data_IF_789171352146
#
_entry.id   IF_789171352146
#
_cell.length_a   1.000
_cell.length_b   1.000
_cell.length_c   1.000
_cell.angle_alpha   90.00
_cell.angle_beta   90.00
_cell.angle_gamma   90.00
#
_symmetry.space_group_name_H-M   'P 1'
#
loop_
_entity.id
_entity.type
_entity.pdbx_description
1 polymer ?
#
# COMPACT_ATOMS: atom_id res chain seq x y z
N UNK A 1 -4.40 1.10 -7.20
CA UNK A 1 -3.93 0.15 -6.39
C UNK A 1 -5.12 -0.85 -6.35
N UNK A 2 -6.26 -1.48 -6.36
CA UNK A 2 -6.93 -2.42 -6.63
C UNK A 2 -6.99 -3.63 -7.55
N UNK A 3 -6.81 -2.96 -8.45
CA UNK A 3 -6.35 -3.47 -10.10
C UNK A 3 -5.06 -3.75 -10.17
N UNK A 4 -3.82 -3.64 -9.53
CA UNK A 4 -2.75 -3.75 -9.65
C UNK A 4 -2.65 -5.13 -8.93
N UNK A 5 -3.44 -5.69 -8.08
CA UNK A 5 -3.18 -6.43 -6.83
C UNK A 5 -4.26 -7.59 -8.35
N UNK A 6 -4.74 -7.23 -8.52
CA UNK A 6 -5.70 -8.12 -9.31
C UNK A 6 -5.15 -8.68 -10.74
N UNK A 7 -4.39 -8.01 -11.17
CA UNK A 7 -3.33 -8.21 -12.12
C UNK A 7 -2.01 -8.94 -11.91
N UNK A 8 -1.22 -8.32 -10.97
CA UNK A 8 0.39 -9.36 -10.12
C UNK A 8 0.05 -10.23 -9.39
N UNK A 9 -1.27 -9.96 -8.84
CA UNK A 9 -1.52 -11.13 -7.48
C UNK A 9 0.18 -11.31 -6.64
N UNK A 10 0.23 -10.42 -6.13
CA UNK A 10 1.98 -10.46 -5.46
C UNK A 10 1.86 -11.80 -4.27
N UNK A 11 2.84 -12.72 -4.45
CA UNK A 11 3.26 -13.80 -3.56
C UNK A 11 3.38 -13.09 -2.42
N UNK A 12 4.71 -12.77 -3.00
CA UNK A 12 5.93 -11.89 -1.88
C UNK A 12 5.43 -10.33 -1.65
N UNK A 13 5.89 -10.29 -0.23
CA UNK A 13 5.69 -8.45 0.00
C UNK A 13 7.30 -7.64 -0.87
N UNK A 14 8.58 -8.45 -0.73
CA UNK A 14 9.25 -7.88 -1.04
C UNK A 14 9.22 -7.93 -2.73
N UNK A 15 8.67 -8.30 -3.36
CA UNK A 15 8.60 -7.58 -4.81
C UNK A 15 7.44 -6.82 -4.80
N UNK A 16 6.51 -6.62 -4.04
CA UNK A 16 5.53 -5.66 -3.81
C UNK A 16 6.80 -4.58 -3.53
N UNK A 17 7.21 -4.81 -2.44
CA UNK A 17 8.31 -3.37 -1.81
C UNK A 17 9.11 -3.30 -3.17
N UNK A 18 10.05 -3.86 -3.78
CA UNK A 18 10.59 -3.43 -5.38
C UNK A 18 9.87 -2.98 -6.15
N UNK A 19 8.25 -2.77 -6.45
CA UNK A 19 7.99 -2.03 -7.50
C UNK A 19 7.57 -0.83 -6.78
N UNK A 20 7.77 -0.22 -5.51
CA UNK A 20 7.33 0.85 -4.89
C UNK A 20 8.29 1.56 -4.56
N UNK A 21 9.00 2.62 -4.89
CA UNK A 21 9.74 3.67 -4.39
C UNK A 21 9.51 4.27 -2.38
N UNK A 22 8.68 4.01 -2.24
CA UNK A 22 8.48 3.94 -1.09
C UNK A 22 7.56 2.89 0.05
N UNK A 23 9.00 2.40 0.75
CA UNK A 23 8.78 1.49 1.61
C UNK A 23 8.03 1.23 2.38
N UNK A 24 7.31 1.97 2.80
CA UNK A 24 6.46 2.32 3.70
C UNK A 24 5.08 2.67 3.64
N UNK A 25 4.46 1.74 2.30
CA UNK A 25 3.26 2.17 1.86
C UNK A 25 2.75 0.71 2.24
N UNK A 26 3.20 -0.38 2.47
CA UNK A 26 2.69 -1.59 3.69
C UNK A 26 3.16 -1.82 4.35
N UNK A 27 2.27 -2.09 5.60
CA UNK A 27 2.45 -2.32 6.96
C UNK A 27 1.29 -3.96 7.15
N UNK A 28 2.27 -4.76 7.59
CA UNK A 28 1.28 -6.02 8.27
C UNK A 28 0.18 -5.60 8.89
N UNK A 29 -1.10 -5.94 8.49
CA UNK A 29 -2.49 -5.50 9.50
C UNK A 29 -2.11 -5.07 10.84
N UNK A 30 -1.47 -6.41 11.80
CA UNK A 30 -1.38 -6.53 13.13
C UNK A 30 -0.20 -5.57 13.73
N UNK A 31 0.61 -5.11 12.63
CA UNK A 31 1.62 -4.23 13.11
C UNK A 31 0.62 -3.04 13.08
N UNK A 32 0.64 -2.34 11.78
CA UNK A 32 -0.55 -1.38 11.37
C UNK A 32 -1.65 -1.09 12.27
N UNK A 33 -2.20 -1.96 13.29
CA UNK A 33 -3.32 -2.26 13.98
C UNK A 33 -2.72 -1.53 15.11
N UNK A 34 -1.47 -2.30 16.10
CA UNK A 34 -0.56 -1.93 16.77
C UNK A 34 -0.25 -0.33 17.04
N UNK A 35 0.40 0.07 15.78
CA UNK A 35 0.59 1.47 15.65
C UNK A 35 -0.27 2.11 15.92
N UNK A 36 -1.83 2.12 15.40
CA UNK A 36 -2.98 2.63 15.30
C UNK A 36 -3.40 3.15 16.55
N UNK A 37 -3.50 2.08 17.58
CA UNK A 37 -3.84 1.90 19.43
C UNK A 37 -2.88 2.37 19.70
N UNK A 38 -1.45 2.54 19.50
CA UNK A 38 -0.51 3.25 20.05
C UNK A 38 -0.54 4.56 20.06
N UNK A 39 -1.20 5.37 19.08
CA UNK A 39 -0.55 6.75 18.70
C UNK A 39 -2.08 7.33 18.45
N UNK A 40 -3.04 6.44 18.49
CA UNK A 40 -4.55 6.94 18.50
C UNK A 40 -4.56 7.74 17.08
N UNK A 41 -4.02 8.32 16.44
CA UNK A 41 -4.45 8.18 14.78
C UNK A 41 -4.10 7.22 13.99
N UNK A 42 -4.78 6.76 13.02
CA UNK A 42 -4.33 5.62 12.17
C UNK A 42 -3.82 6.04 11.22
N UNK A 43 -2.22 5.72 10.33
CA UNK A 43 -1.58 5.59 9.68
C UNK A 43 -1.57 4.95 8.37
N UNK A 44 -2.68 3.96 8.48
CA UNK A 44 -3.11 3.24 7.49
C UNK A 44 -4.11 2.68 7.18
N UNK A 45 -4.58 2.31 6.07
CA UNK A 45 -6.11 1.59 5.90
C UNK A 45 -6.24 0.20 6.46
N UNK A 46 -6.98 0.68 7.49
CA UNK A 46 -7.56 -1.20 8.41
C UNK A 46 -8.87 -1.79 8.45
N UNK A 47 -9.57 -1.24 7.28
CA UNK A 47 -10.76 -1.79 7.30
C UNK A 47 -10.64 -2.71 6.25
N UNK A 48 -11.93 -3.84 6.67
CA UNK A 48 -12.26 -5.02 5.07
C UNK A 48 -12.39 -4.48 3.80
N UNK A 49 -11.61 -4.86 2.93
CA UNK A 49 -11.50 -4.05 1.36
C UNK A 49 -11.03 -2.84 1.22
N UNK A 50 -9.77 -2.25 2.53
CA UNK A 50 -8.50 -1.63 2.40
C UNK A 50 -7.60 -2.56 2.69
N UNK A 51 -7.71 -3.73 2.59
CA UNK A 51 -6.14 -4.03 3.15
C UNK A 51 -5.99 -5.01 1.95
N UNK A 52 -4.63 -5.68 1.66
CA UNK A 52 -4.38 -6.27 0.79
C UNK A 52 -3.61 -7.56 1.27
N UNK A 53 -4.16 -8.59 0.76
CA UNK A 53 -3.60 -9.98 0.68
C UNK A 53 -2.36 -10.22 -0.12
N UNK A 54 -1.26 -10.61 0.57
CA UNK A 54 -0.18 -11.11 -0.43
C UNK A 54 0.58 -12.30 0.10
N UNK A 55 0.31 -13.27 -0.65
CA UNK A 55 0.71 -14.66 -0.46
C UNK A 55 -0.38 -15.36 0.75
N UNK A 56 0.17 -15.72 2.13
CA UNK A 56 -0.81 -15.68 3.29
C UNK A 56 -1.03 -14.79 4.44
N UNK A 57 -0.61 -13.49 4.07
CA UNK A 57 -0.51 -12.54 4.99
C UNK A 57 -1.31 -11.19 4.82
N UNK A 58 -2.30 -10.58 5.13
CA UNK A 58 -2.74 -9.50 5.06
C UNK A 58 -1.95 -7.95 5.19
N UNK A 59 -1.71 -7.39 4.43
CA UNK A 59 -1.29 -5.77 4.95
C UNK A 59 -1.92 -4.53 5.01
N UNK A 60 -1.85 -3.69 5.71
CA UNK A 60 -2.63 -2.71 5.57
C UNK A 60 -1.82 -1.13 4.75
N UNK A 61 -2.60 -0.65 3.91
CA UNK A 61 -1.99 0.45 2.79
C UNK A 61 -1.69 1.74 3.54
N UNK A 62 -0.45 2.09 3.74
CA UNK A 62 -0.09 3.36 4.40
C UNK A 62 -1.38 4.72 3.89
N UNK A 63 -1.94 5.56 5.17
CA UNK A 63 -2.73 6.50 4.30
C UNK A 63 -1.95 7.89 4.21
N UNK A 64 -0.60 7.66 4.94
CA UNK A 64 0.51 8.90 4.71
C UNK A 64 1.18 9.08 3.85
N UNK A 65 0.21 10.03 2.55
CA UNK A 65 0.74 10.35 1.81
C UNK A 65 0.43 11.71 1.68
N UNK A 66 1.62 11.96 2.39
CA UNK A 66 2.52 13.62 1.95
C UNK A 66 2.78 13.89 0.59
N UNK A 67 2.35 15.45 0.13
CA UNK A 67 2.65 15.83 -1.32
C UNK A 67 3.69 14.45 -2.49
N UNK A 68 4.90 14.10 -1.76
CA UNK A 68 5.69 13.88 -2.25
C UNK A 68 5.64 12.56 -2.37
N UNK A 69 5.49 11.78 -1.30
CA UNK A 69 4.88 10.44 -1.47
C UNK A 69 3.65 9.79 -1.96
N UNK A 70 2.47 11.27 -2.49
CA UNK A 70 1.72 10.95 -3.45
C UNK A 70 2.42 10.73 -4.95
N UNK A 71 2.97 11.90 -5.34
CA UNK A 71 4.21 11.77 -6.92
C UNK A 71 4.71 10.56 -6.65
N UNK A 72 5.33 10.15 -6.03
CA UNK A 72 6.67 8.77 -6.43
C UNK A 72 5.36 7.78 -6.10
N UNK A 73 4.34 7.45 -5.43
CA UNK A 73 3.21 6.74 -5.92
C UNK A 73 3.24 6.62 -7.15
N UNK A 74 2.24 7.88 -7.38
CA UNK A 74 1.72 7.91 -9.10
C UNK A 74 2.65 7.49 -10.17
N UNK A 75 4.25 8.17 -9.91
CA UNK A 75 5.18 7.47 -11.06
C UNK A 75 5.55 6.26 -10.97
N UNK A 76 5.55 5.51 -9.74
CA UNK A 76 5.77 4.35 -9.57
C UNK A 76 4.86 3.49 -10.13
N UNK A 77 3.01 4.05 -9.97
CA UNK A 77 2.22 2.89 -11.02
C UNK A 77 2.08 3.63 -12.15
N UNK A 78 2.71 4.48 -12.68
CA UNK A 78 3.09 4.88 -14.05
C UNK A 78 4.22 4.13 -14.94
N UNK A 79 5.04 4.16 -14.16
CA UNK A 79 6.45 3.02 -14.45
C UNK A 79 5.67 1.57 -14.69
N UNK A 80 5.14 1.02 -13.85
CA UNK A 80 4.04 -0.12 -13.95
C UNK A 80 3.09 -0.55 -14.80
N UNK A 81 2.71 0.59 -15.53
CA UNK A 81 2.02 0.96 -16.76
C UNK A 81 0.13 1.10 -16.51
N UNK A 82 0.12 1.65 -15.45
CA UNK A 82 -1.11 1.83 -15.12
C UNK A 82 -1.14 3.41 -15.01
N UNK A 83 -2.22 3.74 -15.80
CA UNK A 83 -2.73 5.25 -15.62
C UNK A 83 -3.36 5.72 -14.41
N UNK A 84 -2.97 6.92 -14.09
CA UNK A 84 -3.89 7.59 -13.01
C UNK A 84 -4.76 8.71 -13.71
N UNK A 85 -6.43 8.50 -13.72
CA UNK A 85 -6.62 9.84 -14.08
C UNK A 85 -6.67 10.90 -12.45
N UNK A 86 -6.19 12.23 -13.11
CA UNK A 86 -5.96 12.82 -12.60
C UNK A 86 -7.85 13.54 -12.76
N UNK A 87 -8.67 13.95 -11.98
CA UNK A 87 -9.57 14.40 -11.69
C UNK A 87 -9.62 15.65 -11.05
#
# INVERSE_FOLDING_TARGET
MKKYFEDNTPTDIEILRKSFSNQRLFAPLQDAIEKANKHGQPRHFLKDGETVLVGSEQYAISNQWGVGNIEDFINDMRKLGYQIDES
#
